data_IF_201486429585
#
_entry.id   IF_201486429585
#
_cell.length_a   1.000
_cell.length_b   1.000
_cell.length_c   1.000
_cell.angle_alpha   90.00
_cell.angle_beta   90.00
_cell.angle_gamma   90.00
#
_symmetry.space_group_name_H-M   'P 1'
#
loop_
_entity.id
_entity.type
_entity.pdbx_description
1 polymer ?
#
# COMPACT_ATOMS: atom_id res chain seq x y z
N UNK A 1 -16.86 -4.29 1.86
CA UNK A 1 -16.84 -2.98 2.44
C UNK A 1 -16.10 -1.74 0.95
N UNK A 2 -16.48 -0.83 1.24
CA UNK A 2 -16.64 0.65 -0.25
C UNK A 2 -15.13 1.02 0.10
N UNK A 3 -14.23 0.70 -0.65
CA UNK A 3 -13.00 1.84 -0.42
C UNK A 3 -13.20 3.14 -0.68
N UNK A 4 -12.89 4.43 0.10
CA UNK A 4 -12.45 5.96 -0.13
C UNK A 4 -11.29 6.09 -0.96
N UNK A 5 -11.37 6.96 -1.25
CA UNK A 5 -9.87 7.74 -2.35
C UNK A 5 -8.79 7.39 -1.14
N UNK A 6 -9.03 7.95 0.39
CA UNK A 6 -8.06 7.83 1.01
C UNK A 6 -6.99 6.57 0.78
N UNK A 7 -7.76 5.49 0.68
CA UNK A 7 -7.51 4.29 0.70
C UNK A 7 -6.04 4.52 -0.75
N UNK A 8 -6.42 4.96 -1.92
CA UNK A 8 -6.08 4.78 -2.97
C UNK A 8 -4.96 6.03 -2.41
N UNK A 9 -5.13 6.89 -2.56
CA UNK A 9 -4.16 8.38 -1.83
C UNK A 9 -2.52 7.81 -1.22
N UNK A 10 -3.06 6.95 0.30
CA UNK A 10 -2.61 6.38 0.97
C UNK A 10 -1.71 5.32 -0.13
N UNK A 11 -2.20 4.23 -0.70
CA UNK A 11 -1.40 3.43 -1.93
C UNK A 11 -0.48 4.06 -3.21
N UNK A 12 -0.76 5.54 -3.29
CA UNK A 12 -0.25 6.11 -3.98
C UNK A 12 1.16 6.50 -3.52
N UNK A 13 0.64 6.96 -1.76
CA UNK A 13 2.04 7.47 -1.28
C UNK A 13 3.42 6.21 -0.90
N UNK A 14 2.75 5.05 -0.66
CA UNK A 14 3.79 3.71 -0.85
C UNK A 14 4.05 3.47 -1.89
N UNK A 15 3.82 3.62 -3.42
CA UNK A 15 3.94 3.17 -4.71
C UNK A 15 5.46 4.78 -4.74
N UNK A 16 5.18 5.83 -4.31
CA UNK A 16 6.25 6.50 -4.20
C UNK A 16 7.42 6.27 -3.57
N UNK A 17 7.20 5.73 -2.95
CA UNK A 17 8.47 5.58 -1.53
C UNK A 17 9.84 4.94 -2.49
N UNK A 18 10.27 5.03 -3.75
CA UNK A 18 11.41 4.54 -4.28
C UNK A 18 12.05 6.32 -4.88
N UNK A 19 10.68 6.81 -4.72
CA UNK A 19 10.27 8.05 -6.12
C UNK A 19 10.00 8.11 -7.26
N UNK A 20 9.61 6.73 -7.50
CA UNK A 20 9.17 6.67 -8.53
C UNK A 20 8.06 5.77 -8.94
N UNK A 21 6.69 6.12 -9.52
CA UNK A 21 5.73 5.51 -9.81
C UNK A 21 5.78 4.97 -11.16
N UNK A 22 5.91 3.81 -11.47
CA UNK A 22 5.94 3.07 -12.85
C UNK A 22 4.81 3.34 -13.91
N UNK A 23 4.64 3.22 -15.21
CA UNK A 23 3.30 3.54 -15.72
C UNK A 23 2.35 2.25 -15.44
N UNK A 24 3.16 1.30 -15.47
CA UNK A 24 2.44 -0.42 -14.72
C UNK A 24 1.88 0.13 -13.68
N UNK A 25 2.16 0.31 -12.92
CA UNK A 25 1.98 0.90 -11.55
C UNK A 25 0.51 2.01 -11.38
N UNK A 26 0.84 2.95 -11.90
CA UNK A 26 -0.43 4.11 -12.36
C UNK A 26 -1.37 3.58 -13.04
N UNK A 27 -1.44 2.43 -14.33
CA UNK A 27 -2.63 2.22 -14.32
C UNK A 27 -2.98 1.05 -13.72
N UNK A 28 -1.75 0.28 -12.75
CA UNK A 28 -2.84 -0.45 -12.24
C UNK A 28 -3.69 0.15 -10.66
N UNK A 29 -2.79 1.31 -10.15
CA UNK A 29 -3.68 1.78 -9.12
C UNK A 29 -5.06 2.72 -9.66
N UNK A 30 -5.08 3.49 -11.04
CA UNK A 30 -6.16 3.81 -11.56
C UNK A 30 -7.39 2.80 -12.27
N UNK A 31 -6.64 1.72 -12.29
CA UNK A 31 -8.02 1.07 -12.63
C UNK A 31 -8.34 0.30 -11.52
N UNK A 32 -7.87 -0.10 -10.12
CA UNK A 32 -8.13 -0.23 -8.75
C UNK A 32 -9.23 0.59 -8.59
N UNK A 33 -8.79 1.85 -8.41
CA UNK A 33 -9.76 3.40 -7.87
C UNK A 33 -11.37 3.04 -8.79
N UNK A 34 -11.00 2.72 -9.92
CA UNK A 34 -12.12 3.07 -10.87
C UNK A 34 -13.20 1.70 -10.78
N UNK A 35 -12.39 0.12 -10.50
CA UNK A 35 -13.11 -0.66 -9.95
C UNK A 35 -13.99 -0.80 -8.68
N UNK A 36 -12.91 0.23 -7.97
CA UNK A 36 -13.87 0.67 -6.54
C UNK A 36 -15.07 1.61 -6.67
N UNK A 37 -14.96 2.31 -8.08
CA UNK A 37 -16.37 3.12 -8.02
C UNK A 37 -16.09 4.45 -7.73
N UNK A 38 -14.45 4.83 -7.75
CA UNK A 38 -13.87 6.13 -7.81
C UNK A 38 -14.53 6.78 -8.89
N UNK A 39 -15.55 7.81 -9.14
CA UNK A 39 -15.46 8.46 -9.98
C UNK A 39 -15.53 10.48 -9.57
N UNK A 40 -15.65 11.33 -10.60
CA UNK A 40 -15.27 12.57 -10.41
C UNK A 40 -14.09 13.20 -9.81
N UNK A 41 -14.50 13.99 -8.90
CA UNK A 41 -13.11 14.93 -7.75
C UNK A 41 -12.09 13.72 -6.99
N UNK A 42 -12.86 12.67 -6.98
CA UNK A 42 -12.14 11.24 -5.81
C UNK A 42 -11.29 11.01 -6.93
N UNK A 43 -11.71 10.49 -8.13
CA UNK A 43 -10.84 9.47 -8.81
C UNK A 43 -9.44 11.06 -9.33
N UNK A 44 -10.37 11.89 -9.64
CA UNK A 44 -9.18 13.50 -9.91
C UNK A 44 -7.93 13.15 -9.37
N UNK A 45 -8.25 13.23 -7.65
CA UNK A 45 -7.61 13.33 -6.66
C UNK A 45 -6.12 12.11 -6.51
N UNK A 46 -6.36 11.17 -6.86
CA UNK A 46 -6.00 9.71 -7.38
C UNK A 46 -4.93 9.64 -8.64
N UNK A 47 -5.70 10.24 -9.33
CA UNK A 47 -4.87 10.52 -10.64
C UNK A 47 -3.71 11.46 -10.97
N UNK A 48 -4.34 12.84 -9.78
CA UNK A 48 -3.14 13.83 -9.25
C UNK A 48 -2.15 13.11 -8.99
N UNK A 49 -1.99 12.18 -7.17
CA UNK A 49 -1.09 11.88 -6.66
C UNK A 49 0.11 10.87 -7.29
N UNK A 50 -0.87 9.88 -8.28
CA UNK A 50 0.15 9.13 -9.10
C UNK A 50 0.72 9.85 -9.93
N UNK A 51 0.63 10.77 -10.31
CA UNK A 51 1.47 11.54 -11.42
C UNK A 51 2.40 12.58 -10.62
N UNK A 52 2.10 12.84 -9.36
CA UNK A 52 3.04 13.86 -8.10
C UNK A 52 3.04 12.87 -6.91
N UNK A 53 4.90 13.09 -6.65
CA UNK A 53 4.85 12.75 -5.31
C UNK A 53 4.87 13.37 -4.14
N UNK A 54 5.08 15.02 -4.24
CA UNK A 54 4.82 16.07 -3.53
C UNK A 54 3.12 15.60 -3.26
N UNK A 55 1.96 15.70 -4.71
CA UNK A 55 0.74 15.68 -4.04
C UNK A 55 0.56 14.32 -3.16
N UNK A 56 1.00 13.29 -3.46
CA UNK A 56 0.90 11.75 -2.96
C UNK A 56 1.08 11.99 -1.15
N UNK A 57 2.42 12.80 -1.21
CA UNK A 57 2.64 12.77 0.09
C UNK A 57 2.36 13.74 1.19
N UNK A 58 1.25 15.01 0.37
CA UNK A 58 0.41 15.69 0.83
C UNK A 58 -0.58 15.14 1.31
N UNK A 59 -1.25 14.28 0.76
CA UNK A 59 -2.57 13.39 0.55
C UNK A 59 -2.71 12.50 1.26
N UNK A 60 -1.79 11.77 1.63
CA UNK A 60 -1.70 10.59 2.45
C UNK A 60 -1.86 11.22 3.77
N UNK A 61 -2.43 11.95 4.26
CA UNK A 61 -2.77 13.13 5.86
C UNK A 61 -4.25 12.37 5.88
N UNK A 62 -4.74 10.92 4.90
CA UNK A 62 -5.91 10.87 5.11
C UNK A 62 -6.07 10.12 6.03
N UNK A 63 -7.89 10.40 6.49
CA UNK A 63 -8.55 10.02 7.70
C UNK A 63 -9.14 8.63 7.51
N UNK A 64 -8.34 7.60 7.53
CA UNK A 64 -8.81 6.12 7.22
C UNK A 64 -9.25 5.67 8.67
N UNK A 65 -10.34 5.12 8.48
CA UNK A 65 -10.77 3.75 9.38
C UNK A 65 -10.20 2.83 9.66
N UNK A 66 -10.37 2.35 10.75
CA UNK A 66 -9.28 1.12 10.85
C UNK A 66 -9.46 0.25 10.26
N UNK A 67 -10.44 -0.32 9.53
CA UNK A 67 -10.53 -1.34 8.99
C UNK A 67 -9.44 -0.79 7.31
N UNK A 68 -9.92 0.41 6.81
CA UNK A 68 -9.44 0.61 5.45
C UNK A 68 -7.86 0.63 6.03
N UNK A 69 -7.67 1.34 7.01
CA UNK A 69 -6.10 1.36 7.49
C UNK A 69 -5.08 0.37 7.38
N UNK A 70 -6.10 -0.84 8.09
CA UNK A 70 -5.71 -2.45 7.70
C UNK A 70 -5.57 -2.88 6.49
N UNK A 71 -6.52 -2.36 5.25
CA UNK A 71 -6.60 -3.24 4.40
C UNK A 71 -5.39 -2.46 3.51
N UNK A 72 -5.25 -0.86 3.73
CA UNK A 72 -4.15 -0.59 2.65
C UNK A 72 -2.84 -0.64 3.41
N UNK A 73 -2.16 -1.30 4.68
CA UNK A 73 -1.43 -1.50 5.21
C UNK A 73 -1.21 -3.12 4.31
N UNK A 74 -1.48 -4.16 4.57
CA UNK A 74 -2.15 -5.31 3.83
C UNK A 74 -1.60 -5.17 2.46
N UNK A 75 -2.15 -4.39 1.67
CA UNK A 75 -2.04 -4.41 0.15
C UNK A 75 -0.79 -3.53 -0.35
N UNK A 76 -0.37 -2.61 0.67
CA UNK A 76 1.35 -2.33 0.76
C UNK A 76 2.30 -2.87 1.09
N UNK A 77 2.24 -3.99 2.09
CA UNK A 77 3.08 -5.64 1.48
C UNK A 77 2.39 -6.09 0.59
N UNK A 78 1.76 -6.15 -0.02
CA UNK A 78 1.70 -7.13 -0.90
C UNK A 78 2.56 -6.55 -2.04
N UNK A 79 2.13 -5.00 -2.24
CA UNK A 79 2.94 -4.27 -3.59
C UNK A 79 4.38 -4.67 -3.34
N UNK A 80 4.88 -4.29 -1.95
CA UNK A 80 6.65 -4.61 -1.75
C UNK A 80 7.02 -5.63 -2.57
N UNK A 81 6.56 -6.65 -1.99
CA UNK A 81 7.12 -7.93 -2.44
C UNK A 81 6.57 -8.51 -3.55
N UNK A 82 5.51 -7.78 -4.43
CA UNK A 82 5.44 -8.51 -5.72
C UNK A 82 7.20 -8.79 -6.86
N UNK A 83 7.88 -8.32 -6.82
CA UNK A 83 8.76 -8.42 -7.05
C UNK A 83 9.87 -9.17 -6.73
N UNK A 84 9.75 -10.15 -5.61
CA UNK A 84 10.56 -11.41 -5.22
C UNK A 84 11.41 -10.68 -4.58
N UNK A 85 11.71 -9.56 -4.13
CA UNK A 85 12.75 -8.60 -2.86
C UNK A 85 12.22 -7.72 -2.30
N UNK A 86 12.05 -7.44 -1.58
CA UNK A 86 11.93 -6.20 -0.50
C UNK A 86 13.11 -4.98 -0.38
N UNK A 87 13.25 -3.68 -0.98
CA UNK A 87 13.89 -3.31 -1.03
C UNK A 87 14.14 -2.26 0.39
N UNK A 88 15.39 -2.10 1.22
CA UNK A 88 15.22 -1.15 2.60
C UNK A 88 14.12 0.49 3.17
N UNK A 89 14.16 0.77 1.45
CA UNK A 89 13.57 2.05 1.54
C UNK A 89 12.11 1.43 1.61
N UNK A 90 11.54 0.65 0.89
CA UNK A 90 10.15 -0.14 0.82
C UNK A 90 9.93 -0.69 2.44
N UNK A 91 10.67 -1.26 3.16
CA UNK A 91 10.79 -1.15 4.47
C UNK A 91 10.45 -0.51 5.41
N UNK A 92 10.58 1.00 5.41
CA UNK A 92 10.79 2.10 5.99
C UNK A 92 9.78 2.62 5.54
N UNK A 93 9.18 2.93 4.49
CA UNK A 93 8.01 3.33 3.56
C UNK A 93 7.02 2.36 4.53
N UNK A 94 6.75 0.93 4.53
CA UNK A 94 5.49 0.44 4.91
C UNK A 94 5.73 0.63 6.82
N UNK A 95 6.74 0.86 7.20
CA UNK A 95 6.79 1.37 8.47
C UNK A 95 5.93 2.07 9.25
N UNK A 96 6.37 3.61 8.37
CA UNK A 96 6.32 4.95 7.96
C UNK A 96 5.12 4.96 8.17
N UNK A 97 4.41 4.13 6.97
CA UNK A 97 3.23 3.93 6.79
C UNK A 97 2.22 3.63 8.19
N UNK A 98 2.69 2.10 8.42
CA UNK A 98 1.93 1.92 9.87
C UNK A 98 1.53 2.85 11.12
N UNK A 99 2.72 2.91 11.16
CA UNK A 99 3.18 4.25 12.12
C UNK A 99 1.83 5.45 11.95
N UNK A 100 2.03 6.32 10.77
CA UNK A 100 0.61 7.26 10.45
C UNK A 100 -0.49 6.74 11.10
N UNK A 101 -0.68 5.39 10.14
CA UNK A 101 -2.36 4.72 10.52
C UNK A 101 -2.60 3.90 11.75
N UNK A 102 -1.37 4.52 12.37
CA UNK A 102 -1.16 4.00 13.88
C UNK A 102 -1.49 2.59 14.22
N UNK A 103 -1.54 1.82 13.04
CA UNK A 103 -1.83 0.15 13.51
C UNK A 103 -1.04 -0.61 14.36
N UNK A 104 -1.71 -1.35 15.37
CA UNK A 104 -0.70 -1.80 16.26
C UNK A 104 -0.44 -3.02 15.87
N UNK A 105 0.56 -3.32 16.91
CA UNK A 105 2.03 -4.30 16.48
C UNK A 105 1.57 -5.42 15.85
N UNK A 106 0.48 -6.73 16.61
CA UNK A 106 -0.21 -7.40 16.24
C UNK A 106 -0.71 -7.51 14.94
N UNK A 107 -1.80 -6.47 14.76
CA UNK A 107 -2.11 -6.26 13.43
C UNK A 107 -1.56 -6.13 12.26
N UNK A 108 -0.12 -4.88 12.39
CA UNK A 108 0.83 -5.06 11.41
C UNK A 108 1.48 -6.31 11.22
N UNK A 109 1.59 -7.35 12.18
CA UNK A 109 1.90 -8.66 11.68
C UNK A 109 1.17 -10.07 10.70
N UNK A 110 -0.39 -9.43 11.56
CA UNK A 110 -1.23 -10.63 10.89
C UNK A 110 -1.55 -10.02 9.51
N UNK A 111 -1.53 -8.91 9.28
CA UNK A 111 -1.67 -8.20 8.16
C UNK A 111 -0.83 -8.67 6.57
N UNK A 112 0.68 -8.08 7.56
CA UNK A 112 2.02 -9.05 6.46
C UNK A 112 1.86 -10.87 6.08
N UNK A 113 1.68 -11.17 7.41
CA UNK A 113 1.30 -12.60 6.89
C UNK A 113 0.05 -12.80 6.18
N UNK A 114 -0.97 -12.06 6.04
CA UNK A 114 -2.09 -12.34 5.40
C UNK A 114 -1.80 -11.97 3.40
N UNK A 115 -0.91 -10.87 3.54
CA UNK A 115 -0.20 -10.61 2.37
C UNK A 115 0.38 -11.98 1.98
N UNK A 116 1.75 -12.29 2.61
CA UNK A 116 1.64 -13.59 2.23
C UNK A 116 1.12 -15.11 1.65
N UNK A 117 -0.32 -15.17 2.02
CA UNK A 117 -0.96 -16.15 1.90
C UNK A 117 -1.41 -16.05 0.55
N UNK A 118 -2.00 -14.03 0.82
CA UNK A 118 -2.53 -13.73 -0.69
C UNK A 118 -1.68 -13.94 -2.30
N UNK A 119 -0.21 -13.35 -2.27
CA UNK A 119 0.96 -13.01 -2.80
C UNK A 119 0.92 -14.83 -3.13
N UNK A 120 1.23 -15.76 -2.80
CA UNK A 120 1.49 -17.32 -2.89
C UNK A 120 0.48 -17.78 -3.99
N UNK A 121 -0.99 -17.37 -3.15
CA UNK A 121 -1.95 -17.67 -4.33
C UNK A 121 -2.31 -17.04 -5.80
N UNK A 122 -1.68 -15.69 -5.85
CA UNK A 122 -1.06 -15.17 -6.77
C UNK A 122 -0.08 -15.23 -7.76
N UNK A 123 0.98 -16.09 -6.92
CA UNK A 123 2.15 -16.69 -7.74
C UNK A 123 3.01 -14.96 -7.97
N UNK A 124 2.81 -14.58 -6.61
CA UNK A 124 4.31 -13.44 -6.05
C UNK A 124 5.07 -14.37 -5.51
N UNK A 125 6.66 -14.02 -5.60
CA UNK A 125 7.66 -14.98 -5.06
C UNK A 125 7.70 -15.25 -3.34
N UNK A 126 7.61 -16.14 -3.00
CA UNK A 126 7.22 -16.30 -1.39
C UNK A 126 8.26 -16.00 -0.31
N UNK A 127 9.66 -15.64 -1.07
CA UNK A 127 10.66 -15.77 0.04
C UNK A 127 10.57 -14.43 0.60
N UNK A 128 10.77 -13.54 -0.53
CA UNK A 128 10.65 -11.72 -0.15
C UNK A 128 9.62 -11.43 1.12
N UNK A 129 8.14 -12.54 0.85
CA UNK A 129 6.63 -12.02 1.62
C UNK A 129 7.08 -13.03 2.77
N UNK A 130 7.68 -13.86 3.22
CA UNK A 130 8.06 -14.60 4.39
C UNK A 130 9.26 -13.75 5.14
N UNK A 131 10.03 -13.34 4.38
CA UNK A 131 11.33 -12.12 4.77
C UNK A 131 10.68 -11.09 5.80
N UNK A 132 9.73 -10.68 5.10
CA UNK A 132 9.20 -8.85 5.46
C UNK A 132 7.86 -9.55 6.33
N UNK A 133 7.05 -10.53 6.51
CA UNK A 133 6.65 -10.92 7.43
C UNK A 133 7.30 -11.24 8.61
N UNK A 134 8.47 -12.21 8.76
CA UNK A 134 9.39 -12.09 10.17
C UNK A 134 9.91 -10.47 10.75
N UNK A 135 10.05 -9.62 9.55
CA UNK A 135 10.63 -8.74 10.18
C UNK A 135 9.79 -7.85 10.79
N UNK A 136 8.28 -7.40 10.26
CA UNK A 136 7.53 -6.66 10.65
C UNK A 136 6.76 -7.38 11.95
N UNK A 137 6.98 -8.56 12.66
CA UNK A 137 7.34 -9.20 14.00
C UNK A 137 7.96 -9.08 14.35
N UNK A 138 9.14 -8.18 14.65
CA UNK A 138 9.82 -7.63 15.37
C UNK A 138 10.63 -6.33 15.93
N UNK A 139 9.97 -5.64 14.76
CA UNK A 139 9.56 -3.96 15.41
C UNK A 139 8.35 -3.77 15.43
#
# INVERSE_FOLDING_TARGET
>A
MKLSKDVFLALTAVAWADGVVSAKEADVLERAAKAAGLTGADLDAVQKAIRSHEVARKTAKATLSAEEGEFVYAVACLLSASDGDVAEEEREAIATLADRLRIPFDVRAKAAAASVAVGKALGVGPDALDALARELSRT
#
